data_IF_132512681882
#
_entry.id   IF_132512681882
#
_cell.length_a   1.000
_cell.length_b   1.000
_cell.length_c   1.000
_cell.angle_alpha   90.00
_cell.angle_beta   90.00
_cell.angle_gamma   90.00
#
_symmetry.space_group_name_H-M   'P 1'
#
loop_
_entity.id
_entity.type
_entity.pdbx_description
1 polymer ?
#
# COMPACT_ATOMS: atom_id res chain seq x y z
N UNK A 1 35.93 -33.83 -4.44
CA UNK A 1 34.92 -33.08 -4.88
C UNK A 1 33.46 -33.51 -5.03
N UNK A 2 33.03 -34.86 -5.36
CA UNK A 2 31.94 -35.12 -5.39
C UNK A 2 31.26 -35.52 -4.13
N UNK A 3 32.20 -36.23 -3.12
CA UNK A 3 31.52 -36.39 -1.87
C UNK A 3 31.16 -34.65 -0.71
N UNK A 4 31.75 -33.79 -1.38
CA UNK A 4 31.19 -32.49 -0.58
C UNK A 4 30.16 -31.88 -1.48
N UNK A 5 30.08 -32.03 -2.90
CA UNK A 5 28.55 -32.04 -3.26
C UNK A 5 27.35 -32.32 -3.18
N UNK A 6 27.44 -33.72 -2.55
CA UNK A 6 26.45 -34.67 -2.28
C UNK A 6 26.41 -34.10 -0.39
N UNK A 7 27.15 -34.18 0.27
CA UNK A 7 27.15 -33.39 1.41
C UNK A 7 26.15 -31.74 1.64
N UNK A 8 26.47 -31.17 0.77
CA UNK A 8 25.76 -30.01 0.59
C UNK A 8 24.32 -30.13 -0.23
N UNK A 9 24.44 -31.00 -0.72
CA UNK A 9 22.94 -31.57 -1.36
C UNK A 9 22.02 -31.97 -0.36
N UNK A 10 22.72 -32.60 0.05
CA UNK A 10 21.76 -33.38 1.81
C UNK A 10 21.57 -32.45 2.70
N UNK A 11 22.39 -31.32 2.90
CA UNK A 11 22.13 -30.21 3.93
C UNK A 11 21.07 -29.09 3.31
N UNK A 12 20.74 -28.94 2.36
CA UNK A 12 19.70 -28.11 1.63
C UNK A 12 18.28 -28.74 1.81
N UNK A 13 18.64 -30.14 1.27
CA UNK A 13 17.06 -31.11 1.54
C UNK A 13 16.79 -31.01 3.16
N UNK A 14 17.53 -30.98 3.95
CA UNK A 14 17.42 -31.33 5.54
C UNK A 14 16.79 -29.50 5.81
N UNK A 15 17.63 -28.79 5.26
CA UNK A 15 17.39 -27.15 5.74
C UNK A 15 15.59 -26.98 5.09
N UNK A 16 15.24 -27.84 4.06
CA UNK A 16 13.32 -27.14 3.54
C UNK A 16 12.37 -27.32 4.15
N UNK A 17 12.47 -28.07 5.54
CA UNK A 17 11.37 -28.32 6.07
C UNK A 17 11.50 -27.61 7.32
N UNK A 18 11.77 -26.23 7.02
CA UNK A 18 11.02 -25.45 8.74
C UNK A 18 9.72 -24.53 8.49
N UNK A 19 8.97 -24.70 7.39
CA UNK A 19 7.70 -23.44 7.71
C UNK A 19 6.54 -24.35 6.65
N UNK A 20 6.17 -25.59 7.55
CA UNK A 20 4.61 -25.98 7.73
C UNK A 20 3.97 -25.77 9.39
N UNK A 21 3.06 -24.96 8.56
CA UNK A 21 2.67 -24.66 10.25
C UNK A 21 2.20 -23.51 10.84
N UNK A 22 2.24 -21.94 10.34
CA UNK A 22 2.16 -20.93 11.07
C UNK A 22 1.38 -19.79 9.44
N UNK A 23 0.77 -20.36 8.78
CA UNK A 23 -1.12 -19.38 8.05
C UNK A 23 -1.69 -19.41 9.45
N UNK A 24 -1.79 -19.45 10.51
CA UNK A 24 -2.38 -18.72 11.43
C UNK A 24 -2.85 -17.26 10.79
N UNK A 25 -4.67 -17.00 9.87
CA UNK A 25 -4.80 -15.74 9.97
C UNK A 25 -4.32 -14.96 11.04
N UNK A 26 -3.58 -13.69 10.38
CA UNK A 26 -3.44 -12.45 11.19
C UNK A 26 -4.82 -12.29 12.23
N UNK A 27 -4.80 -12.10 13.67
CA UNK A 27 -5.68 -11.88 14.62
C UNK A 27 -6.34 -10.83 13.73
N UNK A 28 -7.65 -10.83 13.37
CA UNK A 28 -8.41 -9.85 12.51
C UNK A 28 -8.37 -8.50 13.22
N UNK A 29 -7.05 -8.04 12.76
CA UNK A 29 -7.14 -6.27 12.92
C UNK A 29 -8.16 -5.85 12.97
N UNK A 30 -9.24 -4.98 14.06
CA UNK A 30 -10.17 -4.35 13.81
C UNK A 30 -10.19 -3.45 12.36
N UNK A 31 -10.86 -4.18 11.64
CA UNK A 31 -10.73 -3.48 9.75
C UNK A 31 -11.45 -2.10 10.51
N UNK A 32 -10.56 -0.81 10.39
CA UNK A 32 -11.37 0.62 10.60
C UNK A 32 -11.60 0.92 9.09
N UNK A 33 -12.43 0.91 8.89
CA UNK A 33 -13.68 1.28 7.66
C UNK A 33 -13.09 3.01 7.84
N UNK A 34 -12.40 4.03 7.19
CA UNK A 34 -12.76 5.18 6.85
C UNK A 34 -14.24 5.71 6.52
N UNK A 35 -15.16 6.39 6.88
CA UNK A 35 -16.44 6.35 6.04
C UNK A 35 -15.94 7.22 5.28
N UNK A 36 -16.04 7.55 3.86
CA UNK A 36 -16.41 8.37 2.83
C UNK A 36 -17.11 9.74 3.05
N UNK A 37 -16.19 11.02 2.95
CA UNK A 37 -16.99 12.22 3.11
C UNK A 37 -18.48 12.18 2.76
N UNK A 38 -19.47 12.72 2.72
CA UNK A 38 -20.54 13.29 2.50
C UNK A 38 -20.74 14.28 1.72
N UNK A 39 -20.36 14.41 0.31
CA UNK A 39 -20.68 15.51 -0.28
C UNK A 39 -21.75 16.10 -0.59
N UNK A 40 -22.61 17.45 -0.88
CA UNK A 40 -23.43 17.79 -1.21
C UNK A 40 -23.43 17.90 -2.47
N UNK A 41 -24.93 17.65 -3.50
CA UNK A 41 -24.83 17.77 -4.79
C UNK A 41 -24.74 18.86 -5.36
N UNK A 42 -24.53 20.35 -4.93
CA UNK A 42 -23.66 21.72 -5.12
C UNK A 42 -22.09 21.04 -5.55
N UNK A 43 -21.61 20.33 -4.31
CA UNK A 43 -20.05 20.36 -4.18
C UNK A 43 -19.60 19.60 -5.28
N UNK A 44 -20.45 18.03 -5.02
CA UNK A 44 -20.50 17.49 -6.39
C UNK A 44 -19.99 18.18 -7.73
N UNK A 45 -20.35 18.78 -8.39
CA UNK A 45 -20.52 19.81 -9.28
C UNK A 45 -19.86 20.64 -9.33
N UNK A 46 -19.37 20.98 -8.28
CA UNK A 46 -18.54 22.42 -8.18
C UNK A 46 -17.24 22.01 -8.68
N UNK A 47 -16.51 22.90 -9.17
CA UNK A 47 -14.97 23.29 -9.54
C UNK A 47 -14.02 23.54 -8.27
N UNK A 48 -14.42 23.57 -7.91
CA UNK A 48 -14.19 24.06 -6.09
C UNK A 48 -13.88 22.92 -5.24
N UNK A 49 -12.89 22.80 -4.41
CA UNK A 49 -12.36 21.90 -3.46
C UNK A 49 -13.25 21.80 -2.29
N UNK A 50 -13.85 20.51 -1.44
CA UNK A 50 -15.06 20.69 -1.00
C UNK A 50 -14.21 21.16 0.11
N UNK A 51 -14.98 21.41 1.51
CA UNK A 51 -14.12 21.72 2.72
C UNK A 51 -13.83 20.49 3.20
N UNK A 52 -14.64 19.64 3.22
CA UNK A 52 -13.94 18.22 4.17
C UNK A 52 -13.05 17.55 3.34
N UNK A 53 -12.40 18.01 2.52
CA UNK A 53 -11.29 17.08 1.69
C UNK A 53 -10.06 18.56 1.65
N UNK A 54 -9.97 19.47 2.15
CA UNK A 54 -9.21 20.42 2.04
C UNK A 54 -7.61 20.24 3.14
N UNK A 55 -7.62 19.62 4.18
CA UNK A 55 -6.81 19.21 4.80
C UNK A 55 -5.59 17.98 3.98
N UNK A 56 -6.57 17.07 3.63
CA UNK A 56 -6.08 15.78 2.80
C UNK A 56 -5.40 16.17 1.55
N UNK A 57 -6.05 17.30 0.54
CA UNK A 57 -5.43 17.69 -0.41
C UNK A 57 -4.00 18.68 -0.40
N UNK A 58 -4.36 19.64 0.55
CA UNK A 58 -3.41 20.00 1.17
C UNK A 58 -2.00 19.31 1.77
N UNK A 59 -1.98 18.03 2.21
CA UNK A 59 -0.72 16.89 2.43
C UNK A 59 -0.45 15.85 1.03
N UNK A 60 -1.47 16.31 0.13
CA UNK A 60 -1.12 15.75 -1.44
C UNK A 60 -0.25 16.56 -1.60
N UNK A 61 -0.90 17.37 -2.02
CA UNK A 61 0.08 18.37 -2.63
C UNK A 61 1.45 18.70 -1.74
N UNK A 62 1.29 18.81 -0.70
CA UNK A 62 2.39 18.90 0.20
C UNK A 62 3.38 17.92 -0.36
N UNK A 63 2.98 16.37 -0.33
CA UNK A 63 3.82 15.68 -0.56
C UNK A 63 4.41 15.53 -1.63
N UNK A 64 3.67 15.53 -2.76
CA UNK A 64 3.73 15.75 -4.82
C UNK A 64 4.97 16.54 -4.66
N UNK A 65 4.99 18.16 -4.00
CA UNK A 65 5.69 18.65 -4.10
C UNK A 65 7.24 18.39 -3.09
N UNK A 66 7.17 17.53 -2.18
CA UNK A 66 7.85 17.03 -1.25
C UNK A 66 8.90 15.70 -2.15
N UNK A 67 8.25 15.23 -3.19
CA UNK A 67 8.82 14.59 -3.84
C UNK A 67 9.34 15.02 -5.27
N UNK A 68 9.68 15.90 -5.61
CA UNK A 68 10.08 16.20 -6.89
C UNK A 68 11.54 17.07 -6.88
N UNK A 69 12.47 15.78 -6.91
CA UNK A 69 13.43 16.50 -7.01
C UNK A 69 14.84 15.04 -7.17
N UNK A 70 15.81 15.66 -7.70
CA UNK A 70 16.82 14.61 -8.14
C UNK A 70 17.56 14.35 -6.47
N UNK A 71 17.54 13.01 -5.86
CA UNK A 71 17.77 12.70 -5.71
C UNK A 71 17.76 12.49 -4.06
N UNK A 72 15.97 12.25 -3.93
CA UNK A 72 15.20 12.00 -2.97
C UNK A 72 14.98 10.53 -2.71
N UNK A 73 14.54 10.32 -1.68
CA UNK A 73 14.58 8.60 -1.12
C UNK A 73 13.15 8.46 -1.52
N UNK A 74 12.68 7.79 -1.91
CA UNK A 74 10.97 7.31 -2.17
C UNK A 74 10.33 6.96 -0.95
N UNK A 75 9.75 8.04 -0.66
CA UNK A 75 9.05 7.53 0.98
C UNK A 75 7.65 7.16 0.06
N UNK A 76 7.61 5.70 1.10
CA UNK A 76 6.32 4.73 0.31
C UNK A 76 5.39 5.26 1.69
N UNK A 77 4.28 5.99 1.12
CA UNK A 77 3.37 6.51 1.87
C UNK A 77 2.77 5.01 1.12
N UNK A 78 1.86 4.84 2.55
CA UNK A 78 1.03 3.88 2.80
C UNK A 78 -0.20 4.15 1.71
N UNK A 79 0.45 4.29 0.34
CA UNK A 79 -0.76 4.54 -0.81
C UNK A 79 -2.62 3.50 -0.87
N UNK A 80 -3.39 4.36 -0.48
CA UNK A 80 -4.50 3.44 -0.85
C UNK A 80 -4.97 3.40 -2.31
N UNK A 81 -4.95 2.21 -2.93
CA UNK A 81 -4.80 2.53 -4.65
C UNK A 81 -6.86 1.47 -4.43
N UNK A 82 -7.36 2.91 -4.91
CA UNK A 82 -8.95 2.04 -5.20
C UNK A 82 -8.60 1.21 -6.83
N UNK A 83 -8.68 0.12 -6.52
CA UNK A 83 -8.79 -0.87 -7.86
C UNK A 83 -10.15 -1.37 -7.68
N UNK A 84 -10.71 -0.85 -9.27
CA UNK A 84 -12.09 -1.19 -9.17
C UNK A 84 -13.33 -0.29 -9.45
N UNK A 85 -13.27 0.92 -9.36
CA UNK A 85 -13.99 1.69 -10.04
C UNK A 85 -13.97 2.63 -11.58
N UNK A 86 -14.74 3.02 -11.77
CA UNK A 86 -14.70 3.50 -13.04
C UNK A 86 -14.08 4.90 -13.35
N UNK A 87 -12.98 4.87 -13.61
CA UNK A 87 -11.94 6.20 -13.48
C UNK A 87 -13.20 7.13 -14.43
N UNK A 88 -12.97 8.71 -14.20
CA UNK A 88 -13.51 9.59 -14.80
C UNK A 88 -12.69 9.66 -16.05
N UNK A 89 -13.39 9.05 -17.38
CA UNK A 89 -12.71 9.68 -17.91
C UNK A 89 -12.73 10.80 -18.57
N UNK A 90 -11.57 11.28 -18.98
CA UNK A 90 -11.72 12.75 -19.97
C UNK A 90 -12.53 13.05 -21.14
#
# INVERSE_FOLDING_TARGET
MRAALAAWLVLSLLGGTGAQGMCGDPPAAPSRSIPAPQLSPEERLSPHMPQSLRCDACHAIAFQKRLSGPGLPSQHPLSVLVSGGPWPAR
#
